data_IF_497499777153
#
_entry.id   IF_497499777153
#
_cell.length_a   1.000
_cell.length_b   1.000
_cell.length_c   1.000
_cell.angle_alpha   90.00
_cell.angle_beta   90.00
_cell.angle_gamma   90.00
#
_symmetry.space_group_name_H-M   'P 1'
#
loop_
_entity.id
_entity.type
_entity.pdbx_description
1 polymer ?
#
# COMPACT_ATOMS: atom_id res chain seq x y z
N UNK A 1 4.24 8.27 17.54
CA UNK A 1 4.63 7.72 16.37
C UNK A 1 3.25 6.72 16.29
N UNK A 2 2.21 7.03 15.62
CA UNK A 2 1.01 6.46 15.73
C UNK A 2 1.44 5.12 14.52
N UNK A 3 0.86 3.98 14.59
CA UNK A 3 0.75 2.61 13.45
C UNK A 3 1.19 3.11 12.33
N UNK A 4 2.53 2.68 11.57
CA UNK A 4 2.59 2.54 10.36
C UNK A 4 2.54 1.00 10.19
N UNK A 5 1.25 1.03 10.49
CA UNK A 5 1.30 -0.80 9.74
C UNK A 5 1.41 -0.88 8.38
N UNK A 6 2.92 -1.58 8.27
CA UNK A 6 2.95 -2.22 6.59
C UNK A 6 2.52 -3.76 6.64
N UNK A 7 1.10 -3.63 5.75
CA UNK A 7 0.64 -4.68 5.32
C UNK A 7 1.13 -5.35 4.25
N UNK A 8 0.73 -6.52 3.93
CA UNK A 8 1.07 -7.34 2.49
C UNK A 8 0.00 -8.07 2.33
N UNK A 9 -0.46 -7.91 1.10
CA UNK A 9 -2.31 -7.98 0.99
C UNK A 9 -2.61 -8.78 -0.47
N UNK A 10 -2.87 -10.67 -0.11
CA UNK A 10 -3.01 -11.14 -1.21
C UNK A 10 -4.27 -10.89 -1.40
N UNK A 11 -4.65 -11.24 -2.74
CA UNK A 11 -6.03 -11.15 -3.29
C UNK A 11 -5.95 -11.90 -4.29
N UNK A 12 -7.39 -12.77 -4.18
CA UNK A 12 -7.42 -13.85 -5.48
C UNK A 12 -9.49 -13.57 -5.69
N UNK A 13 -9.57 -14.12 -7.41
CA UNK A 13 -11.14 -14.44 -7.94
C UNK A 13 -11.27 -15.25 -7.34
N UNK A 14 -12.79 -15.45 -6.38
CA UNK A 14 -13.32 -16.72 -5.71
C UNK A 14 -13.71 -18.01 -6.56
N UNK A 15 -13.87 -17.62 -8.28
CA UNK A 15 -14.29 -18.73 -8.94
C UNK A 15 -12.94 -19.39 -9.52
N UNK A 16 -11.43 -19.28 -9.10
CA UNK A 16 -10.50 -19.42 -9.51
C UNK A 16 -10.02 -20.52 -8.38
N UNK A 17 -9.80 -21.41 -9.12
CA UNK A 17 -8.90 -22.95 -7.86
C UNK A 17 -7.54 -22.68 -8.44
N UNK A 18 -6.99 -22.06 -7.34
CA UNK A 18 -5.37 -21.68 -7.31
C UNK A 18 -4.68 -23.10 -6.92
N UNK A 19 -4.69 -23.71 -5.95
CA UNK A 19 -4.24 -25.04 -5.33
C UNK A 19 -3.27 -26.25 -6.47
N UNK A 20 -3.68 -26.02 -8.05
CA UNK A 20 -2.38 -26.30 -8.80
C UNK A 20 -1.78 -25.66 -8.96
N UNK A 21 -1.96 -24.33 -8.98
CA UNK A 21 -0.53 -23.59 -9.29
C UNK A 21 0.40 -23.30 -7.95
N UNK A 22 -0.25 -23.11 -6.78
CA UNK A 22 0.08 -23.42 -5.63
C UNK A 22 1.46 -24.60 -5.35
N UNK A 23 0.90 -26.05 -6.06
CA UNK A 23 1.38 -27.09 -5.88
C UNK A 23 2.65 -26.87 -6.89
N UNK A 24 2.63 -26.74 -8.03
CA UNK A 24 3.44 -26.35 -9.35
C UNK A 24 4.65 -25.51 -8.94
N UNK A 25 4.06 -24.10 -8.28
CA UNK A 25 5.54 -23.31 -7.39
C UNK A 25 6.17 -24.29 -6.87
N UNK A 26 6.01 -25.13 -5.69
CA UNK A 26 6.46 -25.55 -4.98
C UNK A 26 7.20 -26.77 -5.90
N UNK A 27 6.54 -27.51 -6.77
CA UNK A 27 7.27 -28.58 -7.25
C UNK A 27 8.86 -27.65 -7.93
N UNK A 28 8.40 -26.63 -8.84
CA UNK A 28 9.79 -25.53 -9.39
C UNK A 28 10.67 -25.24 -8.22
N UNK A 29 10.19 -24.87 -6.95
CA UNK A 29 11.41 -24.29 -6.17
C UNK A 29 12.44 -25.69 -5.41
N UNK A 30 11.40 -27.04 -5.54
CA UNK A 30 11.47 -27.93 -4.89
C UNK A 30 12.86 -28.61 -6.01
N UNK A 31 12.83 -28.57 -7.05
CA UNK A 31 13.69 -28.79 -8.15
C UNK A 31 14.51 -27.74 -8.66
N UNK A 32 14.24 -26.70 -8.58
CA UNK A 32 15.11 -26.12 -8.92
C UNK A 32 16.11 -24.71 -8.29
N UNK A 33 15.43 -24.79 -7.29
CA UNK A 33 15.74 -23.52 -6.20
C UNK A 33 15.18 -22.53 -6.27
N UNK A 34 14.75 -22.28 -6.84
CA UNK A 34 13.88 -21.07 -7.78
C UNK A 34 13.09 -20.44 -7.14
N UNK A 35 12.20 -19.67 -6.40
CA UNK A 35 10.79 -19.03 -6.32
C UNK A 35 10.34 -18.34 -7.33
N UNK A 36 9.04 -19.08 -7.40
CA UNK A 36 8.20 -18.54 -8.21
C UNK A 36 6.90 -17.22 -7.52
N UNK A 37 6.88 -16.07 -8.02
CA UNK A 37 5.65 -15.34 -7.28
C UNK A 37 5.27 -15.12 -8.60
N UNK A 38 3.79 -15.03 -8.11
CA UNK A 38 2.77 -14.86 -9.01
C UNK A 38 2.23 -13.39 -9.08
N UNK A 39 2.83 -13.12 -10.29
CA UNK A 39 2.49 -11.39 -11.18
C UNK A 39 1.25 -10.99 -10.92
N UNK A 40 0.83 -10.04 -10.64
CA UNK A 40 -0.06 -9.44 -10.23
C UNK A 40 -1.19 -9.34 -11.80
N UNK A 41 -2.51 -9.75 -11.38
CA UNK A 41 -3.47 -10.24 -12.44
C UNK A 41 -4.86 -9.89 -11.79
N UNK A 42 -5.88 -10.11 -12.78
CA UNK A 42 -7.01 -10.30 -12.07
C UNK A 42 -7.47 -11.43 -11.66
N UNK A 43 -6.74 -12.73 -11.83
CA UNK A 43 -6.71 -14.01 -10.97
C UNK A 43 -6.36 -13.48 -9.65
N UNK A 44 -4.76 -13.03 -8.94
CA UNK A 44 -4.45 -13.38 -7.86
C UNK A 44 -3.49 -12.40 -8.03
N UNK A 45 -2.79 -11.31 -6.71
CA UNK A 45 -1.86 -11.04 -6.92
C UNK A 45 -1.55 -10.38 -5.42
N UNK A 46 -0.13 -9.89 -5.72
CA UNK A 46 0.24 -9.60 -4.01
C UNK A 46 0.29 -8.13 -4.14
N UNK A 47 0.16 -7.13 -3.21
CA UNK A 47 0.26 -5.95 -3.17
C UNK A 47 0.77 -5.50 -1.62
N UNK A 48 1.29 -4.37 -1.60
CA UNK A 48 1.69 -3.84 -0.29
C UNK A 48 1.22 -2.80 0.29
N UNK A 49 0.86 -2.32 1.46
CA UNK A 49 -0.08 -0.92 1.98
C UNK A 49 1.23 -0.12 3.26
N UNK A 50 0.85 0.67 3.06
CA UNK A 50 0.92 1.21 4.58
C UNK A 50 -0.27 1.93 4.54
N UNK A 51 -0.47 2.13 5.91
CA UNK A 51 -1.52 3.50 6.48
C UNK A 51 -0.88 4.52 7.26
N UNK A 52 -1.31 5.87 7.10
CA UNK A 52 -0.67 6.84 7.58
C UNK A 52 -1.73 7.66 8.25
N UNK A 53 -2.14 7.64 9.69
CA UNK A 53 -3.23 7.70 10.23
C UNK A 53 -2.49 9.71 10.39
N UNK A 54 -3.22 10.93 9.57
CA UNK A 54 -2.89 12.29 10.46
C UNK A 54 -3.17 13.02 11.48
N UNK A 55 -2.73 13.65 12.02
CA UNK A 55 -3.66 13.97 13.36
C UNK A 55 -4.59 15.11 13.39
N UNK A 56 -5.10 15.19 14.30
CA UNK A 56 -6.95 16.23 13.92
C UNK A 56 -6.59 17.68 13.43
N UNK A 57 -5.31 17.97 13.64
CA UNK A 57 -4.82 19.64 12.85
C UNK A 57 -3.92 19.38 11.49
N UNK A 58 -3.61 18.55 11.17
CA UNK A 58 -3.55 17.89 10.02
C UNK A 58 -3.97 17.80 8.48
N UNK A 59 -3.43 18.96 7.67
CA UNK A 59 -4.15 18.74 6.48
C UNK A 59 -3.88 17.38 5.46
N UNK A 60 -5.07 16.76 5.00
CA UNK A 60 -4.07 15.42 3.84
C UNK A 60 -3.71 16.23 3.03
N UNK A 61 -2.55 15.11 2.70
CA UNK A 61 -1.32 15.29 1.74
C UNK A 61 -2.57 15.26 0.03
N UNK A 62 -2.03 16.04 -0.44
CA UNK A 62 -2.75 16.42 -2.19
C UNK A 62 -1.67 15.76 -2.79
N UNK A 63 -0.52 16.11 -2.62
CA UNK A 63 1.25 15.45 -3.33
C UNK A 63 1.89 14.75 -2.46
N UNK A 64 2.80 14.01 -3.52
CA UNK A 64 4.09 13.72 -2.75
C UNK A 64 5.18 14.12 -3.77
N UNK A 65 6.29 14.76 -3.18
CA UNK A 65 7.50 15.13 -3.28
C UNK A 65 8.52 14.00 -3.19
N UNK A 66 9.41 14.21 -3.90
CA UNK A 66 10.51 13.00 -4.02
C UNK A 66 11.60 14.65 -3.90
N UNK A 67 12.41 14.45 -3.37
CA UNK A 67 13.67 16.01 -3.47
C UNK A 67 14.66 15.51 -2.87
N UNK A 68 15.65 16.22 -3.63
CA UNK A 68 17.18 15.82 -3.45
C UNK A 68 17.48 17.30 -2.40
N UNK A 69 18.57 16.51 -1.15
CA UNK A 69 19.18 17.65 -0.48
C UNK A 69 20.82 17.45 -1.13
N UNK A 70 21.81 18.74 -0.83
CA UNK A 70 22.79 18.01 -0.95
C UNK A 70 23.67 18.21 0.22
N UNK A 71 22.94 18.61 1.15
CA UNK A 71 23.49 18.11 2.69
C UNK A 71 23.63 16.45 2.80
N UNK A 72 25.10 16.30 3.20
CA UNK A 72 25.73 14.58 3.39
C UNK A 72 25.35 14.38 4.64
N UNK A 73 24.19 15.14 5.71
CA UNK A 73 23.95 14.06 7.05
C UNK A 73 22.37 14.72 7.04
N UNK A 74 21.83 13.59 7.34
CA UNK A 74 20.58 13.81 7.39
C UNK A 74 20.13 13.85 8.98
N UNK A 75 20.85 14.03 9.84
CA UNK A 75 20.24 13.85 11.71
C UNK A 75 19.46 15.04 11.55
N UNK A 76 19.26 15.78 11.25
CA UNK A 76 18.59 17.27 10.90
C UNK A 76 17.83 17.05 10.30
N UNK A 77 16.91 16.15 9.60
CA UNK A 77 15.89 16.05 8.83
C UNK A 77 14.71 15.64 10.02
N UNK A 78 13.82 16.25 9.68
CA UNK A 78 12.75 15.26 11.00
C UNK A 78 11.92 14.37 10.16
N UNK A 79 11.95 13.38 10.49
CA UNK A 79 11.24 12.00 10.03
C UNK A 79 9.18 11.94 10.53
N UNK A 80 8.75 12.54 9.63
CA UNK A 80 6.81 12.52 10.07
C UNK A 80 6.41 13.53 10.93
N UNK A 81 7.68 14.73 10.60
CA UNK A 81 7.11 16.14 11.28
C UNK A 81 6.92 16.63 10.20
N UNK A 82 6.32 18.21 9.89
CA UNK A 82 5.98 19.27 9.03
C UNK A 82 7.94 20.33 9.51
N UNK A 83 7.92 20.28 8.22
CA UNK A 83 9.88 21.17 7.82
C UNK A 83 9.75 22.04 7.19
N UNK A 84 10.61 23.02 7.16
CA UNK A 84 10.91 23.78 5.74
C UNK A 84 11.71 23.25 5.44
N UNK A 85 12.00 22.70 4.06
CA UNK A 85 13.15 22.45 3.86
C UNK A 85 13.93 23.11 2.04
N UNK A 86 14.77 23.41 2.04
CA UNK A 86 15.48 24.28 0.49
C UNK A 86 15.77 22.76 -0.13
N UNK A 87 15.45 22.29 -1.01
CA UNK A 87 15.50 21.11 -1.82
C UNK A 87 15.56 21.47 -3.10
N UNK A 88 16.24 20.21 -4.29
CA UNK A 88 15.45 20.68 -5.22
C UNK A 88 14.30 19.28 -5.95
N UNK A 89 13.17 19.30 -6.26
CA UNK A 89 12.63 18.50 -6.53
C UNK A 89 12.65 17.97 -7.67
N UNK A 90 12.84 16.42 -7.65
CA UNK A 90 13.07 15.37 -8.73
C UNK A 90 11.81 15.09 -9.28
N UNK A 91 10.31 14.58 -8.21
CA UNK A 91 9.60 14.01 -8.72
C UNK A 91 8.46 14.50 -8.17
N UNK A 92 7.22 14.97 -8.80
CA UNK A 92 5.55 15.02 -7.69
C UNK A 92 5.14 14.14 -8.21
N UNK A 93 4.21 13.62 -7.60
CA UNK A 93 2.91 12.37 -7.64
C UNK A 93 1.64 13.45 -7.23
N UNK A 94 0.76 13.42 -7.97
CA UNK A 94 -0.73 13.84 -6.87
C UNK A 94 -1.05 12.16 -6.95
N UNK A 95 -1.76 12.60 -5.35
CA UNK A 95 -2.35 11.68 -4.67
C UNK A 95 -4.01 11.13 -5.40
N UNK A 96 -4.48 10.39 -5.32
CA UNK A 96 -6.08 9.93 -5.99
C UNK A 96 -6.88 9.92 -4.41
N UNK A 97 -8.23 10.65 -4.81
CA UNK A 97 -9.02 10.72 -3.77
C UNK A 97 -10.02 9.84 -4.03
N UNK A 98 -10.05 9.23 -2.35
CA UNK A 98 -11.29 8.38 -2.75
C UNK A 98 -11.96 8.09 -1.19
N UNK A 99 -13.29 8.68 -1.37
CA UNK A 99 -14.18 8.79 0.18
C UNK A 99 -13.20 9.99 1.53
N UNK A 100 -12.47 9.65 1.86
CA UNK A 100 -11.99 9.79 3.24
C UNK A 100 -10.33 10.06 3.31
N UNK A 101 -9.81 8.96 1.95
CA UNK A 101 -8.67 9.03 1.71
C UNK A 101 -8.11 9.62 0.90
N UNK A 102 -6.44 9.94 0.79
CA UNK A 102 -5.71 10.40 -0.08
C UNK A 102 -4.85 8.85 0.06
N UNK A 103 -4.43 8.41 -1.73
CA UNK A 103 -3.90 7.66 -2.15
C UNK A 103 -2.74 7.57 -2.91
N UNK A 104 -1.77 7.27 -2.80
CA UNK A 104 -0.31 6.91 -3.21
C UNK A 104 -0.20 5.56 -3.98
N UNK A 105 -0.14 5.32 -5.35
CA UNK A 105 0.67 3.97 -6.01
C UNK A 105 2.06 4.35 -6.44
N UNK A 106 2.78 3.18 -6.25
CA UNK A 106 4.44 2.83 -6.57
C UNK A 106 4.42 1.40 -6.88
N UNK A 107 3.78 1.01 -8.32
CA UNK A 107 3.33 -0.34 -8.77
C UNK A 107 2.34 -0.93 -8.19
N UNK A 108 2.80 -1.94 -7.38
CA UNK A 108 2.41 -2.75 -6.04
C UNK A 108 1.99 -2.60 -4.88
N UNK A 109 2.54 -1.25 -4.37
CA UNK A 109 2.95 -0.61 -3.34
C UNK A 109 1.91 0.43 -3.27
N UNK A 110 1.40 0.61 -1.97
CA UNK A 110 0.44 1.61 -1.80
C UNK A 110 0.67 2.25 -0.38
N UNK A 111 0.23 3.82 -0.20
CA UNK A 111 0.51 4.27 0.85
C UNK A 111 -0.85 5.34 0.78
N UNK A 112 -1.65 4.97 2.17
CA UNK A 112 -2.93 5.89 2.19
C UNK A 112 -2.71 6.71 3.08
N UNK A 113 -3.26 8.20 3.22
CA UNK A 113 -3.54 9.12 4.13
C UNK A 113 -4.80 9.31 4.46
N UNK A 114 -4.64 9.35 5.76
CA UNK A 114 -6.34 9.10 6.45
C UNK A 114 -6.11 10.07 7.44
N UNK A 115 -7.19 10.97 7.82
CA UNK A 115 -7.38 12.43 8.65
C UNK A 115 -8.13 11.24 9.91
N UNK A 116 -7.44 11.13 11.28
CA UNK A 116 -7.50 10.53 12.48
C UNK A 116 -9.46 10.81 12.52
N UNK A 117 -10.12 12.05 12.48
CA UNK A 117 -11.43 11.91 12.42
C UNK A 117 -12.07 11.42 11.94
N UNK A 118 -11.75 10.91 10.59
CA UNK A 118 -12.71 9.67 10.01
C UNK A 118 -12.05 8.41 10.45
N UNK A 119 -11.32 8.35 10.68
CA UNK A 119 -10.75 6.71 11.20
C UNK A 119 -10.69 6.53 12.41
N UNK A 120 -10.95 7.36 13.44
CA UNK A 120 -11.14 7.39 15.26
C UNK A 120 -12.07 6.26 15.40
N UNK A 121 -13.26 5.90 14.68
CA UNK A 121 -13.77 4.63 14.82
C UNK A 121 -13.97 3.46 13.75
N UNK A 122 -13.12 3.55 13.63
CA UNK A 122 -12.74 2.37 12.29
C UNK A 122 -11.49 1.54 12.95
N UNK A 123 -11.69 0.46 12.69
CA UNK A 123 -10.39 -0.57 13.14
C UNK A 123 -9.77 -0.87 11.59
N UNK A 124 -8.67 -1.70 11.25
CA UNK A 124 -7.60 -1.94 10.66
C UNK A 124 -8.31 -2.20 9.71
N UNK A 125 -8.95 -3.49 9.43
CA UNK A 125 -9.31 -4.56 8.58
C UNK A 125 -10.43 -3.30 7.69
N UNK A 126 -11.84 -2.52 8.50
CA UNK A 126 -12.46 -1.55 8.04
C UNK A 126 -11.72 -0.69 7.09
N UNK A 127 -10.29 -0.11 7.54
CA UNK A 127 -9.74 0.66 6.27
C UNK A 127 -9.26 0.11 5.19
N UNK A 128 -8.60 -1.16 5.08
CA UNK A 128 -8.17 -2.04 4.28
C UNK A 128 -9.36 -2.47 3.16
N UNK A 129 -10.73 -2.35 4.37
CA UNK A 129 -12.11 -2.96 2.73
C UNK A 129 -12.03 -1.81 1.84
N UNK A 130 -12.33 -0.72 3.02
CA UNK A 130 -12.31 0.35 1.80
C UNK A 130 -11.68 0.66 0.96
N UNK A 131 -10.09 0.26 1.40
CA UNK A 131 -8.66 0.31 0.02
C UNK A 131 -9.08 -0.75 -0.92
N UNK A 132 -9.26 -1.92 -0.46
CA UNK A 132 -9.39 -2.73 -1.55
C UNK A 132 -10.30 -2.84 -2.37
N UNK A 133 -11.99 -2.01 -1.93
CA UNK A 133 -13.03 -1.65 -2.87
C UNK A 133 -12.42 -1.09 -3.90
N UNK A 134 -11.30 0.39 -3.54
CA UNK A 134 -11.20 1.16 -4.56
C UNK A 134 -9.85 0.51 -5.52
N UNK A 135 -8.77 -0.48 -4.63
CA UNK A 135 -8.21 -1.16 -6.13
C UNK A 135 -8.72 -1.84 -6.53
N UNK A 136 -9.67 -2.90 -6.63
CA UNK A 136 -10.69 -2.94 -7.44
C UNK A 136 -11.12 -2.69 -8.54
N UNK A 137 -12.22 -1.31 -7.96
CA UNK A 137 -12.74 -0.74 -9.29
C UNK A 137 -11.48 0.47 -9.73
N UNK A 138 -10.76 0.28 -9.25
CA UNK A 138 -9.53 1.08 -10.32
C UNK A 138 -9.14 0.37 -11.35
N UNK A 139 -9.49 -0.83 -11.26
CA UNK A 139 -9.20 -2.10 -12.27
C UNK A 139 -9.69 -2.39 -13.58
N UNK A 140 -10.63 -2.04 -12.90
CA UNK A 140 -12.66 -2.07 -13.49
C UNK A 140 -12.74 -4.02 -13.25
N UNK A 141 -12.50 -4.07 -12.31
CA UNK A 141 -12.79 -5.70 -11.63
C UNK A 141 -13.68 -5.25 -10.37
N UNK A 142 -15.15 -6.19 -10.49
CA UNK A 142 -15.64 -6.02 -9.60
C UNK A 142 -15.69 -6.45 -7.90
N UNK A 143 -15.60 -5.85 -7.01
CA UNK A 143 -14.75 -5.92 -5.61
C UNK A 143 -15.76 -7.48 -4.74
N UNK A 144 -17.15 -7.71 -5.30
CA UNK A 144 -18.09 -8.90 -4.76
C UNK A 144 -17.14 -10.17 -5.58
N UNK A 145 -16.25 -10.15 -6.83
CA UNK A 145 -15.88 -11.59 -6.77
C UNK A 145 -14.72 -11.54 -6.46
N UNK A 146 -13.82 -11.18 -5.52
CA UNK A 146 -13.05 -10.96 -4.90
C UNK A 146 -12.78 -11.46 -3.32
N UNK A 147 -12.17 -12.29 -2.62
CA UNK A 147 -11.38 -12.58 -1.53
C UNK A 147 -9.67 -12.09 -1.20
N UNK A 148 -9.36 -11.41 0.08
CA UNK A 148 -8.70 -11.26 0.21
C UNK A 148 -7.70 -11.72 1.64
N UNK A 149 -6.50 -12.05 1.67
CA UNK A 149 -5.80 -12.20 3.08
C UNK A 149 -4.78 -10.69 3.13
N UNK A 150 -5.22 -10.69 4.82
CA UNK A 150 -4.11 -9.39 5.45
C UNK A 150 -3.04 -10.36 6.54
N UNK A 151 -1.66 -9.73 5.95
CA UNK A 151 -0.50 -10.07 6.52
C UNK A 151 0.43 -8.44 7.27
N UNK A 152 0.47 -8.73 8.45
CA UNK A 152 1.90 -7.62 8.76
C UNK A 152 3.10 -8.26 8.74
N UNK A 153 4.38 -6.96 8.13
CA UNK A 153 5.59 -7.30 7.87
C UNK A 153 5.78 -6.49 8.45
N UNK A 154 7.55 -6.63 8.97
CA UNK A 154 8.26 -5.83 9.61
C UNK A 154 8.39 -4.44 8.55
N UNK A 155 8.53 -4.73 7.56
CA UNK A 155 9.17 -3.67 6.44
C UNK A 155 8.29 -3.93 4.96
N UNK A 156 7.88 -3.00 4.36
CA UNK A 156 7.67 -2.98 2.46
C UNK A 156 9.38 -2.23 2.47
N UNK A 157 10.15 -3.13 2.19
CA UNK A 157 11.36 -2.94 1.85
C UNK A 157 11.43 -2.77 0.10
#
# INVERSE_FOLDING_TARGET
MKLMDSLEIFYRRKDKDTRDLERKIREILRETGITLDVVNSESAGRIFLRINVLEDQEQIPSFILKALIPETDATRLPLGEWATLNVFVEEASYLEDYDYMKIHSDGNRYTLYVPYSAVKSKNRDEVVADFMKYFFETKGWDPGNYEFFVQEVDSII
#
